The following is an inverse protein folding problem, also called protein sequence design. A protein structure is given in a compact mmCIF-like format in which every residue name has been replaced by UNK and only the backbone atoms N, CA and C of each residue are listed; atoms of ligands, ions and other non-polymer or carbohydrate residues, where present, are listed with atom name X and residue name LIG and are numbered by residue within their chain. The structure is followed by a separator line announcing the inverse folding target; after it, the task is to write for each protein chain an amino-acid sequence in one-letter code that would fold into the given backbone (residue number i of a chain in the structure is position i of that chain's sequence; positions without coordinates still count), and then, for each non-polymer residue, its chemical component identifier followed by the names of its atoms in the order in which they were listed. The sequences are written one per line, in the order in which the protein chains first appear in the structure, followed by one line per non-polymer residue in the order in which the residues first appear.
data_IF_197546049751
#
_entry.id   IF_197546049751
#
_cell.length_a   1.000
_cell.length_b   1.000
_cell.length_c   1.000
_cell.angle_alpha   90.00
_cell.angle_beta   90.00
_cell.angle_gamma   90.00
#
_symmetry.space_group_name_H-M   'P 1'
#
loop_
_entity.id
_entity.type
_entity.pdbx_description
1 polymer ?
#
# COMPACT_ATOMS: atom_id res chain seq x y z
N UNK A 1 -10.12 5.79 9.66
CA UNK A 1 -10.94 5.43 8.81
C UNK A 1 -10.94 4.34 7.65
N UNK A 2 -11.95 3.65 7.89
CA UNK A 2 -11.46 2.42 7.46
C UNK A 2 -11.28 2.34 6.31
N UNK A 3 -10.47 1.21 5.21
CA UNK A 3 -10.70 0.50 4.10
C UNK A 3 -12.12 0.55 3.58
N UNK A 4 -13.10 0.20 4.10
CA UNK A 4 -14.00 -0.64 3.44
C UNK A 4 -14.74 0.79 3.49
N UNK A 5 -14.85 2.33 3.59
CA UNK A 5 -15.14 3.20 3.33
C UNK A 5 -14.48 4.35 2.33
N UNK A 6 -13.40 3.55 1.58
CA UNK A 6 -12.65 4.23 0.58
C UNK A 6 -14.03 4.41 -0.89
N UNK A 7 -13.62 5.60 -1.14
CA UNK A 7 -14.59 5.98 -2.38
C UNK A 7 -13.53 5.87 -3.57
N UNK A 8 -13.92 5.14 -5.18
CA UNK A 8 -13.33 5.04 -6.24
C UNK A 8 -12.49 6.27 -6.33
N UNK A 9 -11.53 6.63 -7.10
CA UNK A 9 -10.76 8.02 -7.61
C UNK A 9 -11.23 8.34 -8.94
N UNK A 10 -11.42 9.04 -9.36
CA UNK A 10 -11.79 10.08 -10.58
C UNK A 10 -11.39 8.77 -11.67
N UNK A 11 -11.95 8.84 -12.68
CA UNK A 11 -11.49 8.06 -14.19
C UNK A 11 -10.42 8.81 -14.81
N UNK A 12 -9.83 10.22 -14.54
CA UNK A 12 -8.79 10.81 -15.42
C UNK A 12 -7.50 10.63 -14.52
N UNK A 13 -7.94 10.46 -13.01
CA UNK A 13 -6.33 9.69 -12.34
C UNK A 13 -6.34 8.32 -12.83
N UNK A 14 -7.09 7.48 -13.03
CA UNK A 14 -7.15 6.04 -12.84
C UNK A 14 -6.33 5.61 -14.45
N UNK A 15 -7.51 6.57 -15.36
CA UNK A 15 -6.92 6.46 -16.66
C UNK A 15 -5.15 6.26 -16.86
N UNK A 16 -4.38 7.35 -15.68
CA UNK A 16 -3.03 7.66 -16.42
C UNK A 16 -2.55 5.91 -15.68
N UNK A 17 -2.82 5.45 -14.56
CA UNK A 17 -2.31 4.07 -14.38
C UNK A 17 -2.38 2.90 -15.14
N UNK A 18 -3.53 2.99 -15.76
CA UNK A 18 -4.04 1.44 -16.59
C UNK A 18 -3.01 0.96 -17.34
N UNK A 19 -2.23 1.43 -18.41
CA UNK A 19 -0.73 1.01 -18.61
C UNK A 19 -0.39 0.37 -17.94
N UNK A 20 -0.05 0.26 -16.76
CA UNK A 20 0.90 -0.60 -15.40
C UNK A 20 0.09 -1.62 -15.07
N UNK A 21 -1.27 -2.00 -15.40
CA UNK A 21 -2.20 -3.25 -14.80
C UNK A 21 -2.53 -4.04 -15.63
N UNK A 22 -2.84 -4.68 -16.62
CA UNK A 22 -2.57 -5.22 -17.80
C UNK A 22 -3.98 -6.55 -16.72
N UNK A 23 -3.44 -6.81 -15.98
CA UNK A 23 -4.26 -7.68 -15.39
C UNK A 23 -6.31 -7.32 -14.76
N UNK A 24 -7.14 -8.29 -15.02
CA UNK A 24 -8.61 -7.51 -15.01
C UNK A 24 -8.50 -7.33 -13.65
N UNK A 25 -8.24 -8.09 -12.94
CA UNK A 25 -8.79 -8.17 -11.15
C UNK A 25 -8.10 -6.92 -10.80
N UNK A 26 -6.91 -7.14 -11.04
CA UNK A 26 -6.06 -5.18 -10.41
C UNK A 26 -6.86 -4.04 -11.16
N UNK A 27 -7.45 -3.84 -12.35
CA UNK A 27 -7.99 -2.83 -13.08
C UNK A 27 -9.42 -2.23 -11.78
N UNK A 28 -10.01 -3.47 -11.20
CA UNK A 28 -11.10 -3.38 -10.70
C UNK A 28 -11.02 -2.96 -9.07
N UNK A 29 -9.87 -2.81 -8.58
CA UNK A 29 -9.22 -2.28 -7.51
C UNK A 29 -8.18 -1.03 -7.67
N UNK A 30 -7.83 -0.77 -8.75
CA UNK A 30 -7.01 0.21 -9.15
C UNK A 30 -7.76 1.41 -8.39
N UNK A 31 -9.16 1.95 -8.70
CA UNK A 31 -9.35 3.13 -8.26
C UNK A 31 -9.39 3.48 -6.69
N UNK A 32 -9.89 2.23 -6.03
CA UNK A 32 -9.20 2.61 -4.98
C UNK A 32 -8.17 2.39 -3.97
N UNK A 33 -7.17 1.88 -4.72
CA UNK A 33 -5.67 1.75 -4.22
C UNK A 33 -5.46 3.34 -4.59
N UNK A 34 -5.40 3.75 -5.65
CA UNK A 34 -5.34 5.29 -6.38
C UNK A 34 -5.68 6.45 -4.92
N UNK A 35 -7.08 6.05 -4.31
CA UNK A 35 -8.23 7.07 -3.11
C UNK A 35 -7.12 6.61 -1.97
N UNK A 36 -6.88 5.35 -1.93
CA UNK A 36 -5.77 5.30 -0.85
C UNK A 36 -4.70 5.97 -0.85
N UNK A 37 -4.05 5.71 -1.73
CA UNK A 37 -2.67 6.38 -1.91
C UNK A 37 -2.53 8.19 -1.62
N UNK A 38 -4.26 8.56 -2.17
CA UNK A 38 -4.22 10.15 -2.08
C UNK A 38 -4.23 10.48 -0.66
N UNK A 39 -4.37 9.71 0.34
CA UNK A 39 -4.57 10.14 2.20
C UNK A 39 -3.13 9.88 1.94
N UNK A 40 -2.02 9.31 1.55
CA UNK A 40 -0.62 9.55 2.20
C UNK A 40 -0.05 8.86 3.53
N UNK A 41 -1.56 8.20 3.85
CA UNK A 41 -1.25 7.49 5.10
C UNK A 41 -2.16 5.91 5.32
N UNK A 42 -1.45 5.00 5.58
CA UNK A 42 -2.27 3.66 6.11
C UNK A 42 -1.59 3.57 7.70
N UNK A 43 -3.03 3.32 8.32
CA UNK A 43 -2.51 2.18 9.65
C UNK A 43 -2.89 1.59 9.51
N UNK A 44 -2.49 0.00 10.31
CA UNK A 44 -2.61 -1.15 9.85
C UNK A 44 -1.94 -2.15 11.17
N UNK A 45 -1.94 -3.43 11.30
CA UNK A 45 -1.36 -4.27 12.01
C UNK A 45 -0.62 -5.56 11.12
N UNK A 46 0.68 -5.92 11.65
CA UNK A 46 1.34 -6.66 11.23
C UNK A 46 1.15 -8.45 12.11
N UNK A 47 0.31 -8.97 11.19
CA UNK A 47 -0.07 -10.76 11.66
C UNK A 47 1.19 -10.94 11.95
N UNK A 48 1.95 -11.55 13.01
CA UNK A 48 2.94 -12.47 13.63
C UNK A 48 2.17 -13.84 13.78
N UNK A 49 3.48 -14.85 13.40
CA UNK A 49 2.73 -16.18 13.51
C UNK A 49 3.10 -16.53 15.21
N UNK A 50 2.40 -17.11 15.46
CA UNK A 50 2.49 -17.57 16.95
C UNK A 50 2.26 -15.90 17.99
N UNK A 51 2.09 -15.13 17.66
CA UNK A 51 2.47 -14.00 18.50
C UNK A 51 1.15 -13.08 18.25
N UNK A 52 1.25 -11.55 19.08
CA UNK A 52 0.25 -10.56 18.78
C UNK A 52 0.51 -9.98 17.50
N UNK A 53 -0.35 -9.24 16.65
CA UNK A 53 0.02 -8.37 15.99
C UNK A 53 0.40 -7.04 16.42
N UNK A 54 1.57 -6.44 15.31
CA UNK A 54 2.17 -5.32 15.26
C UNK A 54 1.63 -4.00 15.02
N UNK A 55 1.69 -3.07 15.45
CA UNK A 55 0.98 -1.85 15.25
C UNK A 55 1.86 -1.47 14.07
N UNK A 56 1.54 -1.05 13.22
CA UNK A 56 2.35 0.07 12.15
C UNK A 56 1.50 1.47 11.46
N UNK A 57 2.40 2.10 11.27
CA UNK A 57 2.03 3.38 10.65
C UNK A 57 2.98 3.34 9.49
N UNK A 58 1.69 3.35 7.97
CA UNK A 58 3.01 3.79 6.62
C UNK A 58 2.64 4.83 6.09
N UNK A 59 3.64 5.63 5.91
CA UNK A 59 3.80 7.15 5.44
C UNK A 59 4.45 7.64 4.02
N UNK A 60 3.56 8.08 3.15
CA UNK A 60 4.36 8.29 2.11
C UNK A 60 3.73 10.06 1.42
N UNK A 61 4.73 10.79 0.29
CA UNK A 61 4.31 11.79 0.18
C UNK A 61 3.51 11.44 -1.48
N UNK A 62 2.34 12.12 -1.78
CA UNK A 62 1.53 12.26 -2.83
C UNK A 62 2.61 12.55 -4.25
N UNK A 63 2.08 11.72 -4.80
CA UNK A 63 2.42 11.97 -6.11
C UNK A 63 1.53 11.58 -7.69
N UNK A 64 0.85 12.66 -8.43
CA UNK A 64 -0.18 11.93 -9.89
C UNK A 64 0.61 11.14 -10.76
N UNK A 65 2.06 11.16 -10.77
CA UNK A 65 2.46 9.98 -11.76
C UNK A 65 3.36 8.58 -12.02
N UNK A 66 3.01 8.01 -12.29
CA UNK A 66 2.98 6.16 -12.19
C UNK A 66 4.74 6.14 -11.80
N UNK A 67 5.49 7.08 -12.78
CA UNK A 67 6.85 6.62 -12.95
C UNK A 67 7.67 7.12 -11.93
N UNK A 68 6.89 8.47 -10.81
CA UNK A 68 7.78 9.36 -10.09
C UNK A 68 7.94 8.87 -8.70
N UNK A 69 9.08 8.09 -8.35
CA UNK A 69 10.00 7.84 -7.01
C UNK A 69 8.68 8.18 -5.85
N UNK A 70 7.93 7.10 -5.45
CA UNK A 70 7.25 6.72 -4.05
C UNK A 70 8.02 7.03 -2.59
N UNK A 71 8.39 7.53 -1.92
CA UNK A 71 9.28 6.94 -0.48
C UNK A 71 8.11 6.83 0.36
N UNK A 72 7.76 5.12 0.53
CA UNK A 72 6.83 4.94 1.89
C UNK A 72 7.82 4.93 2.79
N UNK A 73 7.67 5.03 4.12
CA UNK A 73 8.24 5.01 5.89
C UNK A 73 7.24 4.02 6.50
N UNK A 74 7.85 3.51 6.98
CA UNK A 74 7.01 2.09 7.74
C UNK A 74 7.49 2.51 9.32
N UNK A 75 6.86 2.87 10.10
CA UNK A 75 7.20 2.46 11.83
C UNK A 75 6.24 1.34 12.20
N UNK A 76 6.90 1.01 13.26
CA UNK A 76 6.25 -0.21 14.01
C UNK A 76 5.97 0.12 15.14
N UNK A 77 4.77 -0.35 16.01
CA UNK A 77 4.75 0.02 17.35
C UNK A 77 5.19 1.45 17.74
N UNK A 78 5.07 2.51 17.40
CA UNK A 78 4.91 3.90 17.51
C UNK A 78 6.67 4.20 17.91
N UNK A 79 7.88 3.02 17.58
CA UNK A 79 9.06 3.40 18.05
C UNK A 79 10.04 3.96 16.67
N UNK A 80 10.30 4.52 16.70
CA UNK A 80 11.14 6.03 16.00
C UNK A 80 12.39 5.07 15.14
N UNK A 81 12.99 4.07 16.26
CA UNK A 81 14.05 2.97 16.01
C UNK A 81 13.72 1.87 15.14
N UNK A 82 12.19 1.47 15.12
CA UNK A 82 11.91 0.36 14.39
C UNK A 82 10.90 1.04 13.25
N UNK A 83 11.56 2.18 12.29
CA UNK A 83 11.33 2.66 11.00
C UNK A 83 12.52 2.08 9.91
N UNK A 84 11.66 1.72 8.99
CA UNK A 84 12.08 1.35 7.72
C UNK A 84 11.84 2.29 6.93
N UNK A 85 12.53 2.51 5.33
CA UNK A 85 12.27 3.52 4.34
C UNK A 85 12.42 2.16 3.55
N UNK A 86 11.33 2.64 2.59
CA UNK A 86 11.76 1.84 0.65
C UNK A 86 10.95 2.79 -0.15
N UNK A 87 11.59 2.84 -1.31
CA UNK A 87 11.86 3.75 -2.67
C UNK A 87 11.76 2.87 -3.94
N UNK A 88 10.01 2.87 -4.54
CA UNK A 88 9.62 2.31 -5.64
C UNK A 88 9.39 3.41 -6.80
N UNK A 89 9.45 2.73 -7.84
CA UNK A 89 7.74 3.75 -8.71
C UNK A 89 6.89 3.61 -7.80
N UNK A 90 6.16 5.03 -8.38
CA UNK A 90 5.01 4.96 -7.73
C UNK A 90 3.38 4.16 -8.71
N UNK A 91 3.30 3.32 -9.69
CA UNK A 91 2.94 2.43 -10.33
C UNK A 91 2.92 0.93 -9.37
N UNK A 92 4.08 0.67 -8.65
CA UNK A 92 4.15 -0.38 -8.07
C UNK A 92 3.97 -0.37 -6.82
N UNK A 93 4.70 0.71 -6.56
CA UNK A 93 3.81 1.40 -4.69
C UNK A 93 2.01 0.74 -4.84
N UNK A 94 1.54 1.57 -5.44
CA UNK A 94 -0.38 1.59 -5.96
C UNK A 94 -0.19 -0.34 -5.79
N UNK A 95 0.62 -1.07 -6.56
CA UNK A 95 0.41 -2.48 -7.02
C UNK A 95 0.12 -3.30 -5.17
N UNK A 96 1.31 -2.71 -4.29
CA UNK A 96 0.74 -2.93 -2.97
C UNK A 96 -0.86 -2.98 -2.27
N UNK A 97 -0.79 -1.24 -2.46
CA UNK A 97 -2.23 -1.16 -2.05
C UNK A 97 -3.01 -1.53 -2.94
N UNK A 98 -3.08 -2.37 -3.68
CA UNK A 98 -3.90 -2.90 -4.59
C UNK A 98 -4.13 -4.33 -3.78
N UNK A 99 -2.96 -5.16 -3.53
CA UNK A 99 -2.93 -5.89 -2.15
C UNK A 99 -3.47 -6.01 -1.26
N UNK A 100 -2.90 -4.71 -0.41
CA UNK A 100 -3.61 -4.52 1.24
C UNK A 100 -5.77 -4.34 0.72
N UNK A 101 -5.65 -3.86 -0.16
CA UNK A 101 -6.96 -3.38 -0.49
C UNK A 101 -7.98 -4.94 -0.36
N UNK A 102 -7.18 -5.64 -1.39
CA UNK A 102 -7.90 -7.33 -1.76
C UNK A 102 -7.31 -8.20 -0.27
N UNK A 103 -6.57 -8.15 0.58
CA UNK A 103 -6.58 -8.59 1.56
C UNK A 103 -7.33 -8.04 2.88
N UNK A 104 -7.50 -7.02 2.70
CA UNK A 104 -8.67 -6.94 3.74
C UNK A 104 -9.92 -6.94 3.34
N UNK A 105 -10.24 -7.49 2.12
CA UNK A 105 -11.65 -7.60 2.43
C UNK A 105 -11.72 -8.77 2.63
N UNK A 106 -11.08 -9.87 2.65
CA UNK A 106 -10.91 -11.12 3.62
C UNK A 106 -10.87 -11.47 5.06
N UNK A 107 -9.53 -10.30 5.21
CA UNK A 107 -8.90 -10.65 6.51
C UNK A 107 -9.33 -9.72 7.81
N UNK A 108 -10.23 -8.48 7.32
CA UNK A 108 -10.70 -6.90 7.77
C UNK A 108 -9.60 -6.56 8.82
N UNK A 109 -8.13 -6.96 8.43
CA UNK A 109 -6.73 -6.38 9.02
C UNK A 109 -5.83 -5.63 7.90
N UNK A 110 -6.04 -4.39 7.64
CA UNK A 110 -5.43 -3.51 7.21
C UNK A 110 -3.69 -4.19 7.43
N UNK A 111 -3.06 -4.73 6.21
CA UNK A 111 -1.58 -5.21 6.29
C UNK A 111 -1.20 -5.57 4.81
N UNK A 112 -0.12 -5.03 4.74
CA UNK A 112 1.05 -5.51 3.49
C UNK A 112 0.97 -6.73 3.65
N UNK A 113 1.23 -7.19 1.99
CA UNK A 113 1.73 -8.08 1.32
C UNK A 113 2.78 -8.97 2.36
N UNK A 114 3.28 -10.38 2.33
CA UNK A 114 4.48 -11.01 2.34
C UNK A 114 5.58 -10.41 1.53
N UNK A 115 5.37 -9.94 0.10
CA UNK A 115 6.18 -9.47 -0.94
C UNK A 115 6.71 -7.99 -0.70
N UNK A 116 5.64 -7.09 -0.09
CA UNK A 116 6.00 -5.87 0.21
C UNK A 116 7.30 -5.80 1.46
N UNK A 117 6.81 -6.75 2.55
CA UNK A 117 7.71 -6.75 3.72
C UNK A 117 8.97 -7.64 3.02
N UNK A 118 9.04 -8.60 2.04
CA UNK A 118 10.29 -9.03 1.62
C UNK A 118 11.45 -7.73 0.94
N UNK A 119 10.48 -7.27 -0.12
CA UNK A 119 11.61 -6.23 -0.71
C UNK A 119 11.88 -4.51 0.79
N UNK A 120 10.95 -4.11 1.63
CA UNK A 120 11.27 -3.26 2.66
C UNK A 120 12.48 -4.11 3.39
N UNK A 121 12.70 -5.09 3.45
CA UNK A 121 14.07 -5.82 4.16
C UNK A 121 14.82 -6.64 3.52
N UNK A 122 14.99 -5.78 1.98
CA UNK A 122 16.17 -6.23 0.82
C UNK A 122 16.27 -7.57 0.97
N UNK A 123 15.26 -8.74 1.11
CA UNK A 123 15.59 -9.99 0.83
C UNK A 123 15.88 -10.51 -1.20
N UNK A 124 15.22 -9.42 -1.57
CA UNK A 124 15.16 -9.74 -3.05
C UNK A 124 16.67 -9.25 -4.19
N UNK A 125 17.31 -8.58 -3.19
CA UNK A 125 18.67 -8.35 -3.43
C UNK A 125 19.66 -9.35 -2.87
#
# INVERSE_FOLDING_TARGET
MSLDQLQPAPNQQVGVYMPYYPQAAKKQLLPFAISLYQKGVLEGQRKIEGGASIPFIATWNVSTLPSEITRCRLQFDGNADLSYELMMANFEFIDFLIEVIFNFKRTKLPDFSQNFYRKLMRYDD
#
